data_IF_521123701787
#
_entry.id   IF_521123701787
#
_cell.length_a   1.000
_cell.length_b   1.000
_cell.length_c   1.000
_cell.angle_alpha   90.00
_cell.angle_beta   90.00
_cell.angle_gamma   90.00
#
_symmetry.space_group_name_H-M   'P 1'
#
loop_
_entity.id
_entity.type
_entity.pdbx_description
1 polymer ?
#
# COMPACT_ATOMS: atom_id res chain seq x y z
N UNK A 1 4.83 32.14 -14.74
CA UNK A 1 4.10 31.70 -15.81
C UNK A 1 2.79 30.92 -14.71
N UNK A 2 3.50 30.30 -13.40
CA UNK A 2 2.37 29.55 -12.88
C UNK A 2 1.77 30.43 -11.89
N UNK A 3 2.22 31.40 -11.34
CA UNK A 3 1.86 32.51 -10.25
C UNK A 3 0.41 33.50 -10.89
N UNK A 4 0.99 33.50 -12.43
CA UNK A 4 -0.31 34.52 -13.40
C UNK A 4 -1.14 33.22 -13.22
N UNK A 5 -1.40 32.28 -13.47
CA UNK A 5 -2.33 31.18 -14.05
C UNK A 5 -2.93 31.34 -12.67
N UNK A 6 -2.26 30.90 -11.56
CA UNK A 6 -2.96 30.43 -10.48
C UNK A 6 -3.79 31.88 -9.84
N UNK A 7 -3.29 32.91 -10.47
CA UNK A 7 -4.26 34.24 -9.72
C UNK A 7 -4.96 34.24 -10.36
N UNK A 8 -5.17 34.59 -11.79
CA UNK A 8 -6.18 34.52 -13.03
C UNK A 8 -7.21 33.39 -13.18
N UNK A 9 -7.23 31.84 -12.59
CA UNK A 9 -7.71 31.17 -12.41
C UNK A 9 -8.75 31.32 -11.12
N UNK A 10 -7.79 31.90 -10.01
CA UNK A 10 -8.78 31.75 -8.28
C UNK A 10 -9.96 33.34 -8.44
N UNK A 11 -9.19 34.18 -9.26
CA UNK A 11 -10.09 35.40 -9.32
C UNK A 11 -11.25 34.88 -10.24
N UNK A 12 -11.22 34.66 -11.23
CA UNK A 12 -12.12 34.29 -12.39
C UNK A 12 -12.96 33.34 -12.52
N UNK A 13 -12.29 32.20 -11.61
CA UNK A 13 -13.25 30.53 -11.75
C UNK A 13 -13.18 30.47 -10.05
N UNK A 14 -13.81 31.24 -9.30
CA UNK A 14 -14.02 30.70 -7.60
C UNK A 14 -14.67 29.10 -7.57
N UNK A 15 -13.84 28.24 -6.78
CA UNK A 15 -14.55 27.10 -6.89
C UNK A 15 -16.20 27.03 -6.09
N UNK A 16 -17.60 26.40 -6.74
CA UNK A 16 -16.84 25.05 -7.57
C UNK A 16 -17.10 25.00 -9.20
N UNK A 17 -16.40 26.64 -9.65
CA UNK A 17 -16.80 26.92 -11.18
C UNK A 17 -15.74 25.84 -11.98
N UNK A 18 -16.47 25.37 -12.98
CA UNK A 18 -15.48 24.26 -14.14
C UNK A 18 -14.81 25.43 -14.99
N UNK A 19 -13.06 25.38 -14.80
CA UNK A 19 -12.32 26.29 -15.66
C UNK A 19 -12.65 26.22 -17.04
N UNK A 20 -12.62 27.25 -17.13
CA UNK A 20 -12.73 27.50 -19.22
C UNK A 20 -10.89 27.69 -19.75
N UNK A 21 -10.22 26.85 -19.89
CA UNK A 21 -8.96 26.65 -20.16
C UNK A 21 -8.59 27.87 -21.69
N UNK A 22 -9.64 27.15 -22.21
CA UNK A 22 -9.54 28.55 -23.87
C UNK A 22 -9.38 29.33 -23.52
N UNK A 23 -10.38 30.61 -22.14
CA UNK A 23 -9.89 31.73 -21.73
C UNK A 23 -8.86 31.82 -20.79
N UNK A 24 -8.03 31.23 -20.30
CA UNK A 24 -7.03 30.82 -19.67
C UNK A 24 -5.63 30.81 -20.81
N UNK A 25 -5.74 29.99 -21.93
CA UNK A 25 -5.10 29.80 -22.60
C UNK A 25 -4.79 31.21 -23.03
N UNK A 26 -6.27 31.79 -24.25
CA UNK A 26 -6.08 33.47 -24.68
C UNK A 26 -5.37 34.66 -23.59
N UNK A 27 -5.94 34.27 -22.18
CA UNK A 27 -5.32 35.36 -21.69
C UNK A 27 -4.03 35.04 -21.49
N UNK A 28 -3.28 34.17 -21.27
CA UNK A 28 -1.78 33.63 -20.87
C UNK A 28 -1.49 33.47 -22.21
N UNK A 29 -1.64 33.19 -23.50
CA UNK A 29 -1.03 33.33 -24.99
C UNK A 29 0.38 31.94 -24.99
N UNK A 30 -0.40 30.88 -24.10
CA UNK A 30 0.12 29.98 -24.35
C UNK A 30 -1.18 28.78 -24.85
N UNK A 31 -0.33 27.28 -25.33
CA UNK A 31 -1.42 26.50 -25.54
C UNK A 31 -2.32 25.53 -24.54
N UNK A 32 -3.88 25.58 -25.22
CA UNK A 32 -4.71 25.08 -24.14
C UNK A 32 -4.09 23.85 -23.11
N UNK A 33 -4.04 22.93 -23.90
CA UNK A 33 -3.06 21.37 -23.81
C UNK A 33 -2.10 22.38 -22.51
N UNK A 34 -1.21 23.15 -22.50
CA UNK A 34 -0.10 23.44 -21.22
C UNK A 34 -0.80 24.06 -20.08
N UNK A 35 -1.87 25.06 -20.43
CA UNK A 35 -2.79 25.15 -19.51
C UNK A 35 -3.10 24.39 -18.58
N UNK A 36 -3.95 23.34 -18.95
CA UNK A 36 -4.48 22.04 -18.31
C UNK A 36 -3.70 21.19 -17.60
N UNK A 37 -2.23 20.96 -18.31
CA UNK A 37 -1.04 20.32 -17.90
C UNK A 37 -0.88 20.78 -16.64
N UNK A 38 -0.54 22.21 -16.82
CA UNK A 38 -0.07 22.87 -15.53
C UNK A 38 -1.29 22.94 -14.86
N UNK A 39 -2.21 23.23 -14.47
CA UNK A 39 -3.55 23.67 -13.60
C UNK A 39 -3.42 21.61 -12.88
N UNK A 40 -3.27 20.75 -14.03
CA UNK A 40 -3.56 19.28 -13.47
C UNK A 40 -2.02 19.26 -12.50
N UNK A 41 -1.02 19.75 -12.82
CA UNK A 41 0.51 19.75 -11.75
C UNK A 41 0.19 20.30 -10.57
N UNK A 42 -0.09 21.57 -10.95
CA UNK A 42 -0.09 22.59 -9.42
C UNK A 42 -1.65 21.61 -8.45
N UNK A 43 -2.69 21.13 -9.13
CA UNK A 43 -3.52 20.40 -8.31
C UNK A 43 -3.12 18.90 -7.77
N UNK A 44 -1.62 18.89 -7.65
CA UNK A 44 -0.96 17.74 -7.64
C UNK A 44 -1.24 16.26 -8.44
N UNK A 45 -2.14 16.12 -9.53
CA UNK A 45 -2.97 15.59 -10.41
C UNK A 45 -1.68 14.77 -11.44
N UNK A 46 -0.61 14.70 -10.89
CA UNK A 46 0.71 14.65 -12.25
C UNK A 46 0.33 12.88 -12.42
N UNK A 47 0.72 12.59 -13.40
CA UNK A 47 0.35 11.04 -14.21
C UNK A 47 1.69 10.84 -15.32
N UNK A 48 2.34 9.83 -14.44
CA UNK A 48 3.71 8.91 -15.31
C UNK A 48 3.04 8.93 -16.75
N UNK A 49 3.11 9.43 -17.62
CA UNK A 49 3.16 9.05 -19.25
C UNK A 49 4.07 8.82 -19.66
N UNK A 50 4.29 8.18 -20.71
CA UNK A 50 5.64 7.61 -21.81
C UNK A 50 6.52 8.59 -21.80
N UNK A 51 5.99 10.18 -22.34
CA UNK A 51 6.73 11.69 -22.56
C UNK A 51 7.24 11.89 -21.54
N UNK A 52 6.61 12.03 -20.08
CA UNK A 52 7.38 12.36 -19.10
C UNK A 52 8.51 11.43 -18.29
N UNK A 53 8.35 9.75 -18.29
CA UNK A 53 9.23 9.39 -18.19
C UNK A 53 10.48 9.18 -19.57
N UNK A 54 10.66 9.39 -20.65
CA UNK A 54 11.58 10.17 -21.35
C UNK A 54 12.05 11.50 -21.04
N UNK A 55 11.24 12.38 -20.61
CA UNK A 55 11.32 13.75 -20.39
C UNK A 55 12.54 13.42 -19.02
N UNK A 56 12.02 12.59 -17.84
CA UNK A 56 12.93 12.25 -17.11
C UNK A 56 14.10 11.98 -17.36
N UNK A 57 14.03 10.66 -17.81
CA UNK A 57 15.51 10.69 -17.87
C UNK A 57 16.70 11.09 -19.17
N UNK A 58 16.15 11.93 -19.94
CA UNK A 58 16.87 12.79 -20.22
C UNK A 58 17.52 14.06 -19.29
N UNK A 59 16.73 14.74 -18.22
CA UNK A 59 17.17 15.73 -17.25
C UNK A 59 18.08 14.52 -16.86
N UNK A 60 18.17 12.98 -16.39
CA UNK A 60 19.35 12.42 -14.76
C UNK A 60 20.18 12.42 -16.18
N UNK A 61 20.12 12.14 -17.56
CA UNK A 61 21.70 12.09 -18.46
C UNK A 61 21.93 13.43 -18.68
N UNK A 62 21.56 14.37 -18.43
CA UNK A 62 21.78 15.97 -18.09
C UNK A 62 22.49 16.31 -16.88
N UNK A 63 22.73 15.42 -15.91
CA UNK A 63 23.33 15.64 -14.95
C UNK A 63 22.54 15.86 -13.14
N UNK A 64 20.94 16.30 -13.62
CA UNK A 64 20.19 16.76 -12.72
C UNK A 64 20.10 16.00 -11.65
N UNK A 65 19.74 15.84 -10.57
CA UNK A 65 19.70 15.00 -9.12
C UNK A 65 17.91 14.67 -9.23
N UNK A 66 17.76 14.05 -8.80
CA UNK A 66 16.27 13.05 -9.11
C UNK A 66 15.19 14.46 -7.64
N UNK A 67 15.80 15.32 -7.09
CA UNK A 67 15.14 16.21 -6.45
C UNK A 67 14.88 17.91 -7.81
N UNK A 68 15.76 17.86 -8.44
CA UNK A 68 15.51 19.08 -9.68
C UNK A 68 14.90 18.12 -10.92
N UNK A 69 15.01 17.29 -11.10
CA UNK A 69 13.97 16.47 -11.86
C UNK A 69 12.83 16.48 -11.52
N UNK A 70 12.40 16.01 -9.93
CA UNK A 70 11.21 16.54 -9.62
C UNK A 70 10.71 17.90 -9.86
N UNK A 71 11.36 18.74 -9.33
CA UNK A 71 11.07 20.08 -9.58
C UNK A 71 10.54 20.77 -11.18
N UNK A 72 11.58 20.03 -12.01
CA UNK A 72 11.11 20.34 -13.54
C UNK A 72 9.70 19.63 -14.17
N UNK A 73 9.09 18.85 -13.46
CA UNK A 73 8.24 17.26 -13.82
C UNK A 73 6.87 17.85 -13.18
N UNK A 74 7.04 18.34 -12.27
CA UNK A 74 5.95 19.22 -10.97
C UNK A 74 6.17 18.91 -10.08
N UNK A 75 5.46 20.23 -9.27
CA UNK A 75 6.57 21.09 -7.89
C UNK A 75 5.35 20.02 -6.91
N UNK A 76 4.77 19.05 -7.49
CA UNK A 76 4.23 18.65 -6.04
C UNK A 76 5.24 17.01 -6.02
N UNK A 77 5.69 16.65 -6.90
CA UNK A 77 6.04 15.33 -7.18
C UNK A 77 7.69 15.53 -6.19
N UNK A 78 7.53 13.91 -5.30
CA UNK A 78 8.91 14.24 -4.59
C UNK A 78 9.60 13.14 -5.29
N UNK A 79 10.78 13.60 -4.55
CA UNK A 79 12.27 12.89 -4.89
C UNK A 79 12.10 11.22 -5.35
N UNK A 80 11.40 10.82 -4.10
CA UNK A 80 10.98 9.37 -4.03
C UNK A 80 10.37 9.04 -4.77
N UNK A 81 9.53 9.61 -5.70
CA UNK A 81 8.46 9.19 -7.50
C UNK A 81 9.09 8.98 -8.12
N UNK A 82 10.30 10.37 -7.94
CA UNK A 82 11.11 10.36 -9.67
C UNK A 82 11.73 9.36 -9.84
N UNK A 83 12.44 9.13 -8.57
CA UNK A 83 13.99 7.28 -8.62
C UNK A 83 12.91 5.97 -8.40
N UNK A 84 11.79 6.26 -7.80
CA UNK A 84 11.19 4.72 -7.89
C UNK A 84 10.51 5.12 -9.61
N UNK A 85 9.58 5.33 -10.05
CA UNK A 85 9.59 5.60 -11.09
C UNK A 85 10.23 5.49 -12.94
N UNK A 86 11.65 6.39 -12.35
CA UNK A 86 12.28 5.69 -13.22
C UNK A 86 13.48 4.90 -13.29
N UNK A 87 13.30 3.78 -11.80
CA UNK A 87 13.78 2.67 -11.27
C UNK A 87 13.05 1.54 -11.97
N UNK A 88 11.55 1.92 -12.28
CA UNK A 88 10.63 1.07 -12.54
C UNK A 88 10.35 0.96 -14.22
N UNK A 89 10.79 2.19 -14.82
CA UNK A 89 10.67 2.30 -16.03
C UNK A 89 12.55 1.60 -16.96
N UNK A 90 13.04 2.10 -16.37
CA UNK A 90 14.18 1.80 -17.05
C UNK A 90 15.33 0.33 -16.17
N UNK A 91 14.57 -0.14 -15.77
CA UNK A 91 15.15 -1.78 -15.43
C UNK A 91 14.19 -3.00 -15.93
N UNK A 92 13.33 -3.61 -16.93
CA UNK A 92 13.19 -4.59 -17.12
C UNK A 92 12.55 -4.96 -15.63
N UNK A 93 11.61 -5.04 -15.51
CA UNK A 93 10.96 -6.15 -14.95
C UNK A 93 11.20 -7.96 -15.03
N UNK A 94 11.85 -8.29 -14.03
CA UNK A 94 12.43 -9.44 -14.50
C UNK A 94 11.31 -10.40 -14.69
N UNK A 95 11.41 -10.73 -16.29
CA UNK A 95 10.11 -11.96 -16.44
C UNK A 95 9.54 -13.07 -15.21
N UNK A 96 8.96 -12.56 -14.58
CA UNK A 96 8.86 -13.47 -12.95
C UNK A 96 8.33 -14.76 -13.56
N UNK A 97 8.47 -15.80 -13.90
CA UNK A 97 8.18 -16.89 -14.53
C UNK A 97 7.37 -17.55 -13.30
N UNK A 98 5.87 -17.64 -12.78
CA UNK A 98 5.13 -18.54 -12.21
C UNK A 98 5.89 -20.15 -11.91
N UNK A 99 5.63 -20.37 -10.60
CA UNK A 99 6.26 -21.31 -9.83
C UNK A 99 5.37 -22.78 -10.79
N UNK A 100 6.26 -23.74 -11.61
CA UNK A 100 5.76 -24.50 -12.25
C UNK A 100 4.82 -26.07 -11.27
N UNK A 101 3.90 -26.69 -11.61
CA UNK A 101 3.23 -27.54 -10.99
C UNK A 101 4.67 -28.76 -10.72
N UNK A 102 5.08 -28.95 -11.03
CA UNK A 102 6.78 -29.86 -10.74
C UNK A 102 7.03 -28.92 -9.37
N UNK A 103 7.54 -27.99 -9.60
CA UNK A 103 8.21 -26.95 -8.54
C UNK A 103 7.31 -27.61 -7.49
N UNK A 104 5.90 -27.20 -7.02
CA UNK A 104 5.02 -26.84 -6.36
C UNK A 104 4.52 -28.58 -5.58
N UNK A 105 5.42 -29.37 -6.78
CA UNK A 105 5.28 -31.09 -6.31
C UNK A 105 6.63 -31.08 -5.49
N UNK A 106 7.43 -30.74 -5.63
CA UNK A 106 8.88 -30.68 -5.43
C UNK A 106 8.57 -29.94 -3.92
N UNK A 107 8.16 -29.00 -3.52
CA UNK A 107 8.40 -27.81 -2.73
C UNK A 107 7.47 -28.88 -1.41
N UNK A 108 5.90 -29.43 -2.19
CA UNK A 108 4.92 -30.49 -1.26
C UNK A 108 6.30 -31.74 -0.57
N UNK A 109 6.51 -32.53 -1.77
CA UNK A 109 7.33 -33.33 -1.35
C UNK A 109 8.60 -32.92 -0.10
N UNK A 110 9.25 -31.99 0.12
CA UNK A 110 10.44 -31.11 0.86
C UNK A 110 9.66 -31.00 2.08
N UNK A 111 8.63 -30.31 2.32
CA UNK A 111 7.78 -30.11 3.18
C UNK A 111 7.79 -30.85 4.16
N UNK A 112 6.80 -32.32 3.30
CA UNK A 112 6.85 -33.71 3.60
C UNK A 112 8.12 -34.14 4.69
N UNK A 113 9.09 -34.37 4.11
CA UNK A 113 10.51 -34.30 4.79
C UNK A 113 10.75 -33.73 5.60
N UNK A 114 10.77 -32.35 5.69
CA UNK A 114 10.97 -31.44 6.94
C UNK A 114 10.03 -31.40 7.85
N UNK A 115 9.20 -31.46 7.67
CA UNK A 115 8.06 -31.14 8.54
C UNK A 115 8.40 -31.90 10.04
N UNK A 116 8.37 -31.63 11.43
CA UNK A 116 8.66 -31.99 12.71
C UNK A 116 10.14 -31.87 12.77
N UNK A 117 11.53 -31.76 12.12
CA UNK A 117 12.32 -31.75 11.93
C UNK A 117 13.16 -30.39 11.72
N UNK A 118 12.82 -29.70 11.31
CA UNK A 118 13.15 -28.23 11.52
C UNK A 118 11.77 -27.29 11.63
N UNK A 119 12.42 -26.34 12.05
CA UNK A 119 11.72 -25.10 11.76
C UNK A 119 11.01 -24.16 10.77
N UNK A 120 10.28 -23.90 10.94
CA UNK A 120 9.16 -23.13 9.15
C UNK A 120 10.55 -22.00 8.66
N UNK A 121 11.22 -21.45 9.45
CA UNK A 121 12.02 -20.40 9.32
C UNK A 121 13.39 -21.05 8.46
N UNK A 122 13.73 -22.50 8.95
CA UNK A 122 14.81 -23.27 8.20
C UNK A 122 14.28 -24.14 7.14
N UNK A 123 12.53 -24.22 7.27
CA UNK A 123 12.28 -25.27 6.01
C UNK A 123 12.07 -24.42 4.72
N UNK A 124 11.90 -23.49 5.30
CA UNK A 124 11.87 -21.81 4.02
C UNK A 124 13.51 -21.88 3.36
N UNK A 125 14.26 -21.56 3.86
CA UNK A 125 15.19 -21.57 3.63
C UNK A 125 16.25 -22.63 2.94
N UNK A 126 15.84 -24.31 3.32
CA UNK A 126 16.39 -25.09 3.05
C UNK A 126 15.81 -25.40 1.47
N UNK A 127 14.69 -25.42 1.24
CA UNK A 127 13.66 -25.49 -0.27
C UNK A 127 13.99 -24.51 -0.97
N UNK A 128 14.29 -23.25 -0.35
CA UNK A 128 14.92 -22.20 -1.39
C UNK A 128 16.23 -22.18 -2.05
N UNK A 129 16.98 -22.53 -0.85
CA UNK A 129 18.55 -23.00 -1.33
C UNK A 129 18.26 -24.38 -2.31
N UNK A 130 17.84 -25.32 -2.25
CA UNK A 130 17.59 -26.23 -2.57
C UNK A 130 16.99 -26.47 -4.49
N UNK A 131 15.90 -25.35 -4.44
CA UNK A 131 15.17 -25.18 -5.36
C UNK A 131 15.75 -24.13 -6.26
N UNK A 132 16.67 -23.00 -5.76
CA UNK A 132 17.47 -21.52 -6.51
C UNK A 132 16.31 -20.93 -6.58
N UNK A 133 15.22 -20.98 -5.84
CA UNK A 133 14.28 -19.54 -5.82
C UNK A 133 14.58 -18.04 -6.52
N UNK A 134 15.95 -18.22 -6.25
CA UNK A 134 16.55 -16.36 -5.69
C UNK A 134 16.40 -15.42 -6.76
N UNK A 135 15.25 -16.03 -7.67
CA UNK A 135 14.32 -14.50 -8.21
C UNK A 135 13.28 -14.67 -8.75
N UNK A 136 12.35 -15.85 -7.76
CA UNK A 136 10.87 -16.19 -8.25
C UNK A 136 10.65 -15.27 -7.32
N UNK A 137 9.41 -14.56 -7.83
CA UNK A 137 8.29 -13.81 -7.19
C UNK A 137 7.55 -14.59 -5.84
N UNK A 138 7.32 -14.45 -4.66
CA UNK A 138 6.30 -15.01 -4.08
C UNK A 138 6.60 -16.85 -3.64
N UNK A 139 7.85 -17.08 -3.69
CA UNK A 139 8.12 -18.25 -3.27
C UNK A 139 8.11 -18.92 -1.97
N UNK A 140 8.50 -17.77 -1.15
CA UNK A 140 7.72 -17.69 0.23
C UNK A 140 6.45 -18.01 0.88
N UNK A 141 5.53 -17.30 0.14
CA UNK A 141 4.16 -17.09 0.08
C UNK A 141 3.85 -19.06 -0.39
N UNK A 142 4.34 -19.35 -0.96
CA UNK A 142 4.15 -20.98 -1.89
C UNK A 142 4.68 -21.85 -1.02
N UNK A 143 5.81 -21.54 -0.15
CA UNK A 143 6.01 -22.79 0.54
C UNK A 143 5.32 -22.34 1.30
N UNK A 144 4.93 -21.34 2.44
CA UNK A 144 4.38 -21.31 3.62
C UNK A 144 2.96 -21.56 3.77
N UNK A 145 2.32 -21.23 2.33
CA UNK A 145 1.05 -22.14 2.01
C UNK A 145 0.91 -23.96 2.33
N UNK A 146 2.03 -24.25 1.89
CA UNK A 146 2.36 -25.47 1.59
C UNK A 146 2.29 -26.65 2.66
N UNK A 147 3.30 -25.35 3.94
CA UNK A 147 3.98 -25.92 4.91
C UNK A 147 2.53 -25.61 5.93
N UNK A 148 1.66 -24.82 5.77
CA UNK A 148 -0.12 -25.08 6.58
C UNK A 148 -1.00 -25.95 5.79
N UNK A 149 -0.66 -26.02 5.12
CA UNK A 149 -1.74 -27.24 4.50
C UNK A 149 -1.37 -28.43 5.01
N UNK A 150 0.32 -29.02 5.54
CA UNK A 150 0.51 -30.05 6.20
C UNK A 150 0.06 -30.33 7.38
N UNK A 151 -0.06 -31.54 8.20
CA UNK A 151 -1.05 -32.07 8.86
C UNK A 151 -0.13 -31.21 10.41
N UNK A 152 0.64 -31.56 10.33
CA UNK A 152 1.72 -31.37 11.59
C UNK A 152 1.17 -29.64 11.83
N UNK A 153 2.01 -28.98 10.99
CA UNK A 153 1.20 -27.26 11.21
C UNK A 153 -0.14 -27.06 11.42
N UNK A 154 -1.52 -27.72 10.68
CA UNK A 154 -2.70 -27.62 11.25
C UNK A 154 -3.18 -27.94 12.31
N UNK A 155 -2.66 -29.00 12.96
CA UNK A 155 -2.63 -29.10 14.00
C UNK A 155 -1.84 -27.97 15.55
N UNK A 156 -0.87 -27.43 15.49
CA UNK A 156 -0.57 -26.61 15.74
C UNK A 156 -1.00 -25.00 15.61
N UNK A 157 -1.70 -24.83 14.31
CA UNK A 157 -2.22 -23.47 14.16
C UNK A 157 -4.01 -23.37 14.49
N UNK A 158 -4.27 -24.98 14.65
CA UNK A 158 -5.61 -25.26 15.66
C UNK A 158 -5.85 -25.14 17.70
N UNK A 159 -4.09 -25.17 17.80
CA UNK A 159 -3.83 -25.23 19.27
C UNK A 159 -3.64 -23.60 19.35
N UNK A 160 -3.40 -22.83 18.52
CA UNK A 160 -2.83 -21.48 18.60
C UNK A 160 -3.86 -20.90 19.36
N UNK A 161 -4.02 -20.24 20.94
CA UNK A 161 -5.32 -19.18 21.25
C UNK A 161 -5.18 -18.09 20.75
N UNK A 162 -5.81 -18.16 19.63
CA UNK A 162 -5.72 -16.40 18.98
C UNK A 162 -6.45 -15.81 19.80
N UNK A 163 -7.18 -15.96 20.61
CA UNK A 163 -8.09 -14.58 21.53
C UNK A 163 -7.11 -14.34 22.05
N UNK A 164 -5.73 -14.76 22.76
CA UNK A 164 -4.60 -14.35 23.64
C UNK A 164 -3.68 -13.01 22.38
N UNK A 165 -3.67 -13.52 21.50
CA UNK A 165 -2.94 -12.82 20.72
C UNK A 165 -2.64 -11.97 19.97
N UNK A 166 -4.57 -11.97 19.27
CA UNK A 166 -4.88 -10.54 19.07
C UNK A 166 -4.95 -9.59 19.81
N UNK A 167 -4.79 -9.23 20.97
CA UNK A 167 -4.62 -8.18 22.04
C UNK A 167 -3.61 -7.87 21.88
N UNK A 168 -2.50 -8.79 22.51
CA UNK A 168 -1.04 -8.55 22.36
C UNK A 168 -0.44 -7.82 21.09
N UNK A 169 -1.16 -8.39 19.95
CA UNK A 169 -0.32 -7.60 18.75
C UNK A 169 -1.16 -6.11 18.38
N UNK A 170 -2.24 -6.04 18.93
CA UNK A 170 -3.21 -4.82 19.02
C UNK A 170 -2.78 -3.45 19.85
N UNK A 171 -1.90 -4.10 20.74
CA UNK A 171 -1.31 -2.87 22.17
C UNK A 171 -0.09 -3.07 21.78
N UNK A 172 0.97 -3.17 21.27
CA UNK A 172 1.89 -3.50 20.73
C UNK A 172 3.20 -4.37 21.35
N UNK A 173 2.65 -5.22 22.03
CA UNK A 173 3.53 -5.64 22.95
C UNK A 173 4.29 -6.79 22.16
N UNK A 174 3.84 -7.51 20.91
CA UNK A 174 4.51 -7.91 20.24
C UNK A 174 4.30 -8.12 18.61
N UNK A 175 4.84 -8.28 17.88
CA UNK A 175 4.76 -8.21 16.57
C UNK A 175 4.34 -9.43 15.80
N UNK A 176 3.32 -9.33 14.87
CA UNK A 176 2.97 -11.12 14.20
C UNK A 176 4.14 -11.81 13.55
N UNK A 177 5.55 -11.08 13.27
CA UNK A 177 6.88 -11.62 13.38
C UNK A 177 7.32 -12.50 13.76
N UNK A 178 7.20 -11.76 14.96
CA UNK A 178 7.62 -12.46 16.66
C UNK A 178 7.16 -13.57 17.08
N UNK A 179 5.79 -12.96 16.97
CA UNK A 179 4.72 -14.13 17.47
C UNK A 179 5.14 -15.72 16.30
N UNK A 180 4.84 -15.08 15.45
CA UNK A 180 5.23 -16.50 14.22
C UNK A 180 6.23 -17.19 15.06
N UNK A 181 7.81 -16.67 14.74
CA UNK A 181 8.93 -17.05 15.36
C UNK A 181 8.76 -17.74 16.59
N UNK A 182 7.94 -17.42 17.48
CA UNK A 182 7.81 -18.23 19.45
C UNK A 182 6.96 -19.37 18.43
N UNK A 183 6.24 -19.55 17.63
CA UNK A 183 5.36 -20.47 17.59
C UNK A 183 5.31 -21.26 16.75
N UNK A 184 6.34 -21.35 15.91
CA UNK A 184 7.02 -21.82 14.71
C UNK A 184 5.78 -21.90 13.77
N UNK A 185 5.38 -20.70 13.26
CA UNK A 185 4.11 -21.14 11.74
C UNK A 185 4.87 -19.37 11.04
N UNK A 186 4.31 -20.13 9.42
CA UNK A 186 4.81 -19.01 8.93
C UNK A 186 4.12 -17.32 9.11
N UNK A 187 4.66 -16.62 8.83
CA UNK A 187 3.99 -15.06 9.95
C UNK A 187 2.97 -14.77 8.93
N UNK A 188 2.87 -14.84 7.34
CA UNK A 188 1.30 -14.54 6.67
C UNK A 188 0.02 -14.76 6.94
N UNK A 189 0.70 -16.25 7.71
CA UNK A 189 -0.72 -17.33 7.61
C UNK A 189 -1.06 -16.69 9.21
N UNK A 190 -0.21 -16.76 10.42
CA UNK A 190 -0.75 -16.01 11.38
C UNK A 190 -1.09 -14.77 11.04
N UNK A 191 -1.00 -13.70 10.80
CA UNK A 191 -1.88 -12.65 9.99
C UNK A 191 -2.68 -13.06 10.08
N UNK A 192 -3.17 -13.70 8.55
CA UNK A 192 -4.23 -14.18 8.01
C UNK A 192 -5.47 -14.46 8.82
N UNK A 193 -4.99 -15.61 9.75
CA UNK A 193 -5.74 -16.03 11.32
C UNK A 193 -6.24 -14.96 11.98
N UNK A 194 -5.40 -14.50 12.75
CA UNK A 194 -5.49 -13.31 13.79
C UNK A 194 -6.68 -12.16 13.05
N UNK A 195 -6.63 -12.01 11.51
CA UNK A 195 -7.16 -11.18 10.52
C UNK A 195 -9.02 -11.84 10.62
N UNK A 196 -8.81 -13.07 10.59
CA UNK A 196 -9.99 -14.16 10.02
C UNK A 196 -10.75 -13.50 11.51
N UNK A 197 -9.82 -13.93 12.44
CA UNK A 197 -10.70 -14.09 14.07
C UNK A 197 -11.07 -12.54 14.49
N UNK A 198 -10.35 -11.61 14.72
CA UNK A 198 -10.67 -10.39 14.24
C UNK A 198 -11.96 -9.71 13.36
N UNK A 199 -11.79 -10.37 12.35
CA UNK A 199 -13.50 -10.50 11.88
C UNK A 199 -14.30 -11.17 11.87
N UNK A 200 -14.33 -11.98 13.11
CA UNK A 200 -15.64 -12.69 13.83
C UNK A 200 -15.84 -11.85 14.94
N UNK A 201 -14.62 -11.11 15.66
CA UNK A 201 -14.60 -10.33 17.14
C UNK A 201 -15.37 -9.05 16.74
N UNK A 202 -15.11 -8.77 15.53
CA UNK A 202 -16.06 -7.32 14.93
C UNK A 202 -17.03 -7.27 13.91
N UNK A 203 -18.33 -6.86 14.33
CA UNK A 203 -19.79 -7.02 13.52
C UNK A 203 -19.26 -6.08 11.87
N UNK A 204 -19.27 -6.58 10.89
CA UNK A 204 -19.00 -6.32 9.59
C UNK A 204 -19.98 -5.15 9.48
N UNK A 205 -21.58 -4.91 10.03
CA UNK A 205 -21.99 -3.87 10.31
C UNK A 205 -21.82 -2.63 10.97
N UNK A 206 -22.06 -1.39 10.16
CA UNK A 206 -21.45 -0.36 10.62
C UNK A 206 -22.79 0.65 11.37
N UNK A 207 -22.96 0.38 12.45
CA UNK A 207 -24.21 1.38 13.84
C UNK A 207 -23.58 2.75 13.10
N UNK A 208 -24.62 3.65 13.07
CA UNK A 208 -24.44 5.65 12.83
C UNK A 208 -23.95 5.77 13.79
N UNK A 209 -23.88 5.68 15.35
CA UNK A 209 -22.88 5.65 16.22
C UNK A 209 -21.85 5.86 16.17
N UNK A 210 -21.29 4.32 15.63
CA UNK A 210 -19.91 4.54 15.55
C UNK A 210 -19.45 4.90 14.14
N UNK A 211 -20.04 5.14 12.93
CA UNK A 211 -19.71 5.96 11.51
C UNK A 211 -19.36 7.57 12.56
N UNK A 212 -20.10 8.45 13.18
CA UNK A 212 -20.19 9.71 13.37
C UNK A 212 -19.23 9.67 14.25
N UNK A 213 -18.55 8.72 14.77
CA UNK A 213 -17.41 8.65 16.05
C UNK A 213 -16.30 8.72 15.01
N UNK A 214 -16.22 7.99 14.02
CA UNK A 214 -15.06 7.81 12.93
C UNK A 214 -14.79 9.17 11.92
N UNK A 215 -16.68 9.97 11.66
CA UNK A 215 -16.14 10.89 10.91
C UNK A 215 -15.71 12.17 12.00
N UNK A 216 -16.02 12.56 13.02
CA UNK A 216 -15.50 13.54 14.06
C UNK A 216 -14.18 13.18 13.82
N UNK A 217 -13.77 12.00 14.62
CA UNK A 217 -12.38 11.68 14.87
C UNK A 217 -10.72 12.01 13.72
N UNK A 218 -11.60 11.59 12.06
CA UNK A 218 -10.92 12.07 11.33
C UNK A 218 -11.12 13.52 10.84
N UNK A 219 -12.64 14.58 10.99
CA UNK A 219 -12.18 15.79 10.90
C UNK A 219 -11.67 16.37 12.15
N UNK A 220 -11.58 16.04 13.19
CA UNK A 220 -10.48 16.39 14.48
C UNK A 220 -9.38 16.60 14.30
N UNK A 221 -8.64 15.34 13.06
CA UNK A 221 -7.01 15.07 13.18
C UNK A 221 -6.72 15.92 11.78
N UNK A 222 -6.09 17.27 11.99
CA UNK A 222 -5.40 18.04 11.00
C UNK A 222 -3.89 17.04 10.30
N UNK A 223 -3.50 15.94 10.67
CA UNK A 223 -2.61 14.93 10.45
C UNK A 223 -3.30 13.58 9.92
N UNK A 224 -2.59 13.04 9.37
CA UNK A 224 -2.17 11.39 9.06
C UNK A 224 -2.95 10.75 10.55
N UNK A 225 -4.35 10.11 10.67
CA UNK A 225 -5.16 9.46 11.64
C UNK A 225 -4.74 8.13 12.42
N UNK A 226 -4.22 8.73 13.57
CA UNK A 226 -3.48 7.33 14.08
C UNK A 226 -4.67 5.91 14.39
N UNK A 227 -4.78 5.06 13.56
CA UNK A 227 -5.56 4.40 13.23
C UNK A 227 -5.57 3.37 14.46
N UNK A 228 -4.60 3.13 15.17
CA UNK A 228 -4.12 2.43 16.12
C UNK A 228 -4.72 2.80 17.76
N UNK A 229 -4.43 4.15 18.22
CA UNK A 229 -4.92 4.71 19.03
C UNK A 229 -6.73 5.22 18.74
N UNK A 230 -7.16 5.42 17.73
CA UNK A 230 -8.80 4.98 17.57
C UNK A 230 -9.36 3.86 17.77
N UNK A 231 -8.50 2.76 17.23
CA UNK A 231 -9.21 1.16 17.64
C UNK A 231 -9.19 1.04 19.28
N UNK A 232 -8.23 1.37 19.65
CA UNK A 232 -7.95 1.42 21.20
C UNK A 232 -9.07 2.46 21.93
N UNK A 233 -9.62 3.34 21.20
CA UNK A 233 -10.75 4.03 21.94
C UNK A 233 -11.93 3.65 21.70
N UNK A 234 -12.38 3.09 20.88
CA UNK A 234 -13.45 2.55 20.32
C UNK A 234 -13.98 1.45 20.70
N UNK A 235 -12.41 0.54 20.03
CA UNK A 235 -12.95 -0.68 20.62
C UNK A 235 -13.93 -1.73 20.08
N UNK A 236 -14.63 -1.19 18.89
CA UNK A 236 -15.96 -1.96 18.07
C UNK A 236 -15.73 -2.24 16.52
N UNK A 237 -14.29 -1.57 16.18
CA UNK A 237 -14.18 -2.77 14.40
C UNK A 237 -12.18 -2.69 14.20
N UNK A 238 -11.87 -3.40 13.69
CA UNK A 238 -10.78 -3.37 13.48
C UNK A 238 -9.91 -2.32 12.70
N UNK A 239 -8.34 -1.90 12.62
CA UNK A 239 -7.89 -1.34 12.12
C UNK A 239 -7.92 -0.81 10.59
N UNK A 240 -8.29 -2.27 9.96
CA UNK A 240 -8.83 -2.37 8.86
C UNK A 240 -9.99 -2.68 8.03
N UNK A 241 -10.96 -2.91 9.52
CA UNK A 241 -12.38 -2.42 8.86
C UNK A 241 -12.39 -1.05 8.97
N UNK A 242 -12.21 0.07 9.18
CA UNK A 242 -11.81 1.10 9.84
C UNK A 242 -11.43 2.15 8.22
N UNK A 243 -10.09 1.51 8.13
CA UNK A 243 -9.48 1.84 6.97
C UNK A 243 -10.37 1.70 5.63
N UNK A 244 -10.90 0.15 5.16
CA UNK A 244 -11.79 0.87 4.54
C UNK A 244 -13.11 1.13 4.69
N UNK A 245 -13.49 1.34 5.50
CA UNK A 245 -14.69 2.33 5.79
C UNK A 245 -14.67 3.92 5.54
N UNK A 246 -13.38 4.21 5.79
CA UNK A 246 -12.47 5.26 5.41
C UNK A 246 -12.60 5.52 4.08
N UNK A 247 -12.08 4.77 3.86
CA UNK A 247 -11.67 4.78 1.78
C UNK A 247 -13.30 4.95 1.21
N UNK A 248 -14.12 4.46 1.85
CA UNK A 248 -15.69 4.61 1.53
C UNK A 248 -16.53 5.69 1.93
N UNK A 249 -16.06 6.22 2.38
CA UNK A 249 -17.07 7.19 3.02
C UNK A 249 -16.18 8.90 1.97
N UNK A 250 -14.56 8.60 1.91
CA UNK A 250 -14.23 9.54 1.12
C UNK A 250 -14.68 9.34 -0.55
N UNK A 251 -14.85 8.33 -0.91
CA UNK A 251 -15.45 8.02 -2.11
C UNK A 251 -16.99 8.19 -2.20
N UNK A 252 -17.46 9.04 -1.10
CA UNK A 252 -18.99 9.20 -1.32
C UNK A 252 -18.98 10.44 -0.73
N UNK A 253 -17.68 11.27 -0.73
CA UNK A 253 -17.31 12.43 -0.30
C UNK A 253 -18.11 13.08 1.33
N UNK A 254 -18.26 12.28 1.76
CA UNK A 254 -18.54 12.48 3.27
C UNK A 254 -17.21 12.53 4.08
N UNK A 255 -15.82 12.47 3.59
CA UNK A 255 -14.99 12.75 4.37
C UNK A 255 -14.07 13.96 3.66
N UNK A 256 -13.09 14.53 3.52
CA UNK A 256 -12.59 15.00 3.43
C UNK A 256 -11.09 14.40 2.47
N UNK A 257 -10.89 14.65 1.24
CA UNK A 257 -9.75 14.26 0.49
C UNK A 257 -8.07 15.02 1.53
N UNK A 258 -7.50 14.67 2.43
CA UNK A 258 -6.50 14.89 2.91
C UNK A 258 -5.35 14.78 2.06
N UNK A 259 -5.10 15.96 1.49
CA UNK A 259 -4.29 16.73 1.07
C UNK A 259 -2.80 16.47 1.69
N UNK A 260 -2.03 16.13 1.65
CA UNK A 260 -0.80 15.38 1.39
C UNK A 260 0.21 16.84 1.50
N UNK A 261 0.46 17.73 3.13
CA UNK A 261 1.11 18.30 2.86
C UNK A 261 2.83 17.70 2.95
#
# INVERSE_FOLDING_TARGET
>A
MVYRMTGFIKERYPAPTLVNYRAVSNFMWVVMDDCIRIHDMLQGKFKWTKAEYEWAAVLRVQGLSFNEVAQHLSPTLSRQSVSRALREYSTPKPVREPISADELDQISRLVDEYAGKYTVVEIIDKIRTQLNFSHRRNYRSKIAWRITAHPHYQAKLSDINCNDLGPRIATGQTTTRVAAQTLDVPPCILARRIMQLNYKLYSPKWADNEIRKLVHYMQSCDLKPDMVYFNKVLGTKSSTQYSVKIFNLRRKDVLPHVSKM
#
